data_IF_768367934856
#
_entry.id   IF_768367934856
#
_cell.length_a   1.000
_cell.length_b   1.000
_cell.length_c   1.000
_cell.angle_alpha   90.00
_cell.angle_beta   90.00
_cell.angle_gamma   90.00
#
_symmetry.space_group_name_H-M   'P 1'
#
loop_
_entity.id
_entity.type
_entity.pdbx_description
1 polymer ?
#
# COMPACT_ATOMS: atom_id res chain seq x y z
N UNK A 1 -19.17 -20.04 -12.01
CA UNK A 1 -17.66 -20.28 -12.43
C UNK A 1 -17.41 -20.31 -14.10
N UNK A 2 -18.26 -20.95 -14.73
CA UNK A 2 -18.02 -21.13 -15.85
C UNK A 2 -17.98 -19.69 -17.35
N UNK A 3 -18.68 -18.97 -16.67
CA UNK A 3 -18.72 -17.39 -17.09
C UNK A 3 -17.04 -16.70 -17.25
N UNK A 4 -16.29 -16.90 -15.72
CA UNK A 4 -15.29 -16.64 -15.08
C UNK A 4 -14.00 -16.84 -16.25
N UNK A 5 -13.98 -18.51 -16.78
CA UNK A 5 -13.10 -19.30 -17.20
C UNK A 5 -13.12 -18.58 -18.69
N UNK A 6 -14.82 -18.32 -19.22
CA UNK A 6 -14.62 -17.77 -20.42
C UNK A 6 -14.35 -16.40 -20.93
N UNK A 7 -14.10 -15.93 -19.65
CA UNK A 7 -13.37 -14.13 -19.58
C UNK A 7 -12.27 -14.17 -20.02
N UNK A 8 -11.59 -14.82 -19.33
CA UNK A 8 -10.15 -15.00 -19.48
C UNK A 8 -9.58 -15.79 -20.53
N UNK A 9 -10.41 -16.40 -21.31
CA UNK A 9 -10.11 -16.94 -22.82
C UNK A 9 -10.47 -16.12 -23.74
N UNK A 10 -11.48 -15.48 -23.68
CA UNK A 10 -11.85 -14.46 -24.54
C UNK A 10 -10.88 -13.02 -24.64
N UNK A 11 -10.13 -12.85 -23.45
CA UNK A 11 -9.41 -11.72 -23.82
C UNK A 11 -8.21 -12.20 -24.00
N UNK A 12 -7.48 -13.58 -23.95
CA UNK A 12 -6.44 -14.07 -24.86
C UNK A 12 -6.84 -14.41 -25.93
N UNK A 13 -7.65 -14.39 -27.02
CA UNK A 13 -8.27 -14.74 -28.37
C UNK A 13 -8.40 -13.25 -29.44
N UNK A 14 -8.68 -12.19 -28.57
CA UNK A 14 -8.15 -10.73 -29.03
C UNK A 14 -7.01 -10.76 -29.40
N UNK A 15 -6.81 -10.59 -31.40
CA UNK A 15 -5.14 -10.18 -31.45
C UNK A 15 -5.66 -8.20 -31.09
N UNK A 16 -4.97 -8.46 -29.91
CA UNK A 16 -4.27 -6.90 -29.59
C UNK A 16 -3.38 -6.27 -30.78
N UNK A 17 -3.84 -5.38 -31.24
CA UNK A 17 -2.81 -4.57 -32.48
C UNK A 17 -1.48 -4.47 -31.22
N UNK A 18 -1.23 -5.12 -31.26
CA UNK A 18 0.49 -5.24 -30.34
C UNK A 18 1.28 -4.76 -30.99
N UNK A 19 1.85 -3.68 -30.88
CA UNK A 19 3.71 -3.01 -30.99
C UNK A 19 4.22 -4.03 -30.70
N UNK A 20 4.92 -4.90 -31.18
CA UNK A 20 6.27 -5.36 -30.92
C UNK A 20 6.64 -4.41 -29.84
N UNK A 21 6.61 -4.49 -28.72
CA UNK A 21 7.03 -4.18 -27.70
C UNK A 21 8.00 -5.42 -26.82
N UNK A 22 9.56 -4.57 -27.73
CA UNK A 22 10.55 -5.68 -27.37
C UNK A 22 10.89 -5.16 -26.29
N UNK A 23 10.75 -5.73 -25.32
CA UNK A 23 10.83 -5.28 -23.56
C UNK A 23 12.78 -5.65 -23.61
N UNK A 24 13.53 -4.51 -23.68
CA UNK A 24 14.95 -4.75 -23.53
C UNK A 24 15.26 -5.60 -22.10
N UNK A 25 15.93 -6.15 -22.18
CA UNK A 25 16.84 -6.81 -20.53
C UNK A 25 17.04 -5.61 -19.59
N UNK A 26 16.00 -5.53 -18.64
CA UNK A 26 16.06 -4.86 -17.63
C UNK A 26 17.29 -4.24 -17.06
N UNK A 27 18.32 -5.52 -17.14
CA UNK A 27 20.06 -5.42 -16.60
C UNK A 27 20.81 -5.21 -17.44
N UNK A 28 20.79 -3.42 -18.28
CA UNK A 28 21.89 -3.12 -18.95
C UNK A 28 23.35 -2.37 -18.42
N UNK A 29 22.67 -1.96 -17.30
CA UNK A 29 23.97 -1.66 -16.51
C UNK A 29 25.64 -2.93 -16.22
N UNK A 30 26.45 -2.84 -16.56
CA UNK A 30 27.38 -3.97 -15.47
C UNK A 30 27.62 -4.19 -14.26
N UNK A 31 26.71 -3.17 -13.74
CA UNK A 31 26.41 -3.36 -12.11
C UNK A 31 25.45 -4.95 -12.26
N UNK A 32 24.54 -4.33 -13.16
CA UNK A 32 23.35 -5.50 -13.02
C UNK A 32 23.40 -6.56 -14.11
N UNK A 33 24.26 -6.36 -14.78
CA UNK A 33 24.32 -7.42 -15.95
C UNK A 33 24.29 -8.93 -14.88
N UNK A 34 25.14 -9.46 -13.63
CA UNK A 34 24.97 -10.74 -12.90
C UNK A 34 23.61 -11.01 -12.61
N UNK A 35 22.50 -9.64 -12.32
CA UNK A 35 21.02 -10.22 -12.09
C UNK A 35 20.10 -10.57 -13.16
N UNK A 36 20.80 -11.04 -14.55
CA UNK A 36 20.13 -11.31 -15.31
C UNK A 36 19.21 -12.46 -15.29
N UNK A 37 19.57 -13.27 -14.87
CA UNK A 37 18.90 -14.24 -14.31
C UNK A 37 17.49 -14.53 -14.03
N UNK A 38 17.47 -13.19 -13.02
CA UNK A 38 15.78 -13.01 -12.56
C UNK A 38 15.00 -12.38 -13.29
N UNK A 39 15.15 -12.27 -14.66
CA UNK A 39 14.14 -11.95 -15.95
C UNK A 39 13.61 -13.78 -15.72
N UNK A 40 14.05 -14.19 -15.72
CA UNK A 40 14.06 -16.13 -16.25
C UNK A 40 13.27 -16.71 -15.05
N UNK A 41 13.47 -16.07 -14.05
CA UNK A 41 12.29 -16.94 -13.03
C UNK A 41 11.33 -16.57 -12.11
N UNK A 42 11.41 -15.20 -12.46
CA UNK A 42 10.33 -14.03 -12.07
C UNK A 42 9.28 -13.29 -12.80
N UNK A 43 7.84 -12.93 -12.14
CA UNK A 43 7.19 -12.38 -13.39
C UNK A 43 7.37 -10.76 -13.80
N UNK A 44 7.93 -10.30 -14.83
CA UNK A 44 8.17 -8.75 -14.94
C UNK A 44 7.06 -8.01 -15.52
N UNK A 45 6.69 -7.01 -14.93
CA UNK A 45 5.65 -6.12 -15.52
C UNK A 45 6.02 -4.82 -15.71
N UNK A 46 6.21 -4.74 -16.98
CA UNK A 46 6.80 -3.48 -17.60
C UNK A 46 6.19 -2.23 -17.48
N UNK A 47 6.68 -1.37 -17.00
CA UNK A 47 6.18 0.02 -16.85
C UNK A 47 6.83 0.78 -17.28
N UNK A 48 6.08 2.14 -17.75
CA UNK A 48 6.90 3.27 -18.67
C UNK A 48 7.17 4.29 -17.75
N UNK A 49 9.12 4.60 -18.20
CA UNK A 49 9.64 5.21 -17.32
C UNK A 49 8.60 6.58 -16.93
N UNK A 50 8.33 7.26 -17.78
CA UNK A 50 7.27 8.34 -17.22
C UNK A 50 6.03 7.96 -16.04
N UNK A 51 6.05 6.97 -16.29
CA UNK A 51 4.76 6.55 -15.14
C UNK A 51 5.31 6.54 -13.83
N UNK A 52 6.71 6.62 -13.42
CA UNK A 52 7.44 6.53 -12.28
C UNK A 52 8.15 7.89 -12.14
N UNK A 53 7.69 8.53 -10.52
CA UNK A 53 8.06 9.41 -10.00
C UNK A 53 9.28 9.22 -8.40
N UNK A 54 10.25 9.39 -8.10
CA UNK A 54 10.57 9.40 -7.00
C UNK A 54 10.80 10.79 -6.18
N UNK A 55 10.55 10.53 -4.83
CA UNK A 55 10.05 12.09 -4.69
C UNK A 55 11.74 11.51 -3.23
N UNK A 56 11.95 12.62 -2.51
CA UNK A 56 13.49 12.83 -2.16
C UNK A 56 13.44 13.40 -0.55
N UNK A 57 11.81 13.92 -0.39
CA UNK A 57 11.68 14.99 0.40
C UNK A 57 10.72 14.27 1.38
N UNK A 58 10.51 13.98 2.87
CA UNK A 58 9.39 13.68 3.94
C UNK A 58 8.74 13.98 3.68
N UNK A 59 8.26 15.74 3.55
CA UNK A 59 7.20 16.31 3.64
C UNK A 59 6.11 16.75 1.73
N UNK A 60 7.01 16.44 1.14
CA UNK A 60 6.93 15.96 -0.17
C UNK A 60 5.78 14.75 0.12
N UNK A 61 6.26 13.33 0.83
CA UNK A 61 5.74 12.41 0.64
C UNK A 61 4.43 12.51 1.54
N UNK A 62 4.58 13.36 2.53
CA UNK A 62 3.12 14.01 3.54
C UNK A 62 2.22 14.68 2.36
N UNK A 63 2.39 15.37 2.08
CA UNK A 63 1.62 16.26 1.41
C UNK A 63 0.96 15.38 -0.02
N UNK A 64 1.61 14.18 -0.78
CA UNK A 64 1.85 13.67 -1.90
C UNK A 64 0.08 12.90 -1.23
N UNK A 65 0.46 12.36 0.02
CA UNK A 65 -0.66 11.57 0.74
C UNK A 65 -2.00 11.88 1.10
N UNK A 66 -1.75 13.43 1.33
CA UNK A 66 -3.04 14.77 1.64
C UNK A 66 -3.41 14.82 0.54
N UNK A 67 -2.90 15.32 -0.36
CA UNK A 67 -3.63 15.36 -2.11
C UNK A 67 -4.61 14.05 -2.77
N UNK A 68 -3.93 12.99 -2.32
CA UNK A 68 -4.48 11.45 -2.89
C UNK A 68 -5.85 11.53 -2.41
N UNK A 69 -5.41 11.15 -0.85
CA UNK A 69 -6.49 11.08 0.18
C UNK A 69 -7.67 11.75 -0.40
N UNK A 70 -7.37 13.43 0.01
CA UNK A 70 -8.50 14.03 -0.77
C UNK A 70 -9.25 13.82 -2.32
N UNK A 71 -8.70 13.46 -2.77
CA UNK A 71 -8.72 13.19 -4.63
C UNK A 71 -9.46 11.86 -4.98
N UNK A 72 -9.39 10.92 -4.15
CA UNK A 72 -9.52 9.77 -4.73
C UNK A 72 -11.26 9.87 -4.80
N UNK A 73 -11.31 8.34 -6.24
CA UNK A 73 -12.47 8.81 -6.40
C UNK A 73 -12.93 7.32 -6.11
N UNK A 74 -12.12 6.31 -6.91
CA UNK A 74 -12.66 4.62 -6.24
C UNK A 74 -12.06 4.14 -5.41
N UNK A 75 -10.93 4.02 -5.22
CA UNK A 75 -9.96 3.26 -4.03
C UNK A 75 -9.03 4.40 -3.33
N UNK A 76 -8.62 3.99 -2.11
CA UNK A 76 -7.82 4.40 -1.00
C UNK A 76 -7.29 3.11 -0.47
N UNK A 77 -6.82 2.23 -0.78
CA UNK A 77 -5.37 1.01 0.15
C UNK A 77 -4.15 1.48 0.80
N UNK A 78 -4.18 1.31 2.13
CA UNK A 78 -2.87 1.49 2.64
C UNK A 78 -2.22 -0.05 3.54
N UNK A 79 -1.59 -0.50 3.33
CA UNK A 79 -0.86 -1.30 4.13
C UNK A 79 0.61 -0.50 4.72
N UNK A 80 0.93 -0.91 5.94
CA UNK A 80 1.80 -0.32 6.55
C UNK A 80 1.90 -0.66 7.88
N UNK A 81 3.28 -0.86 8.68
CA UNK A 81 3.13 -1.67 9.76
C UNK A 81 2.55 -0.72 11.25
N UNK A 82 2.36 0.76 10.97
CA UNK A 82 1.65 1.59 12.06
C UNK A 82 0.36 2.59 11.20
N UNK A 83 0.03 3.21 12.30
CA UNK A 83 -0.50 4.50 11.63
C UNK A 83 -0.30 5.01 13.21
N UNK A 84 0.60 6.45 13.34
CA UNK A 84 0.71 7.02 14.32
C UNK A 84 -0.60 7.83 14.59
N UNK A 85 -0.25 8.37 16.26
CA UNK A 85 -1.22 8.81 17.02
C UNK A 85 -1.14 10.51 16.78
N UNK A 86 -0.43 10.86 15.89
CA UNK A 86 -0.26 12.16 16.37
C UNK A 86 -0.59 13.39 15.24
N UNK A 87 -0.44 14.77 15.51
CA UNK A 87 -1.50 15.28 14.44
C UNK A 87 -1.44 15.49 13.01
N UNK A 88 -0.16 15.31 12.51
CA UNK A 88 0.02 14.77 11.14
C UNK A 88 -1.24 13.99 10.55
N UNK A 89 -0.68 12.15 11.35
CA UNK A 89 -1.74 11.08 11.24
C UNK A 89 -3.40 11.45 11.09
N UNK A 90 -3.82 12.24 12.33
CA UNK A 90 -5.23 12.64 12.48
C UNK A 90 -5.69 13.60 11.29
N UNK A 91 -4.69 14.12 11.12
CA UNK A 91 -5.23 15.18 9.85
C UNK A 91 -5.35 14.11 8.68
N UNK A 92 -3.95 13.76 8.63
CA UNK A 92 -4.72 12.53 7.04
C UNK A 92 -5.60 11.68 7.26
N UNK A 93 -6.21 11.67 8.06
CA UNK A 93 -7.74 10.37 8.38
C UNK A 93 -8.69 11.48 8.43
N UNK A 94 -8.66 12.46 8.86
CA UNK A 94 -9.40 13.80 8.52
C UNK A 94 -9.66 13.72 7.44
N UNK A 95 -8.32 14.06 6.02
CA UNK A 95 -8.66 14.36 4.93
C UNK A 95 -9.27 13.19 4.43
N UNK A 96 -9.17 11.74 4.29
CA UNK A 96 -9.85 10.97 3.15
C UNK A 96 -11.22 10.64 4.19
N UNK A 97 -11.91 11.18 5.99
CA UNK A 97 -12.97 11.64 6.28
C UNK A 97 -14.02 11.96 6.12
N UNK A 98 -13.14 13.30 5.55
CA UNK A 98 -13.92 14.31 4.54
C UNK A 98 -14.03 14.26 2.91
N UNK A 99 -13.58 13.15 2.80
CA UNK A 99 -13.32 12.50 0.76
C UNK A 99 -14.82 12.25 0.77
N UNK A 100 -15.59 13.67 -0.39
CA UNK A 100 -16.47 13.66 -0.78
C UNK A 100 -17.04 11.84 -1.09
N UNK A 101 -16.25 11.70 -2.03
CA UNK A 101 -16.52 10.02 -2.41
C UNK A 101 -16.71 8.79 -1.16
N UNK A 102 -16.08 9.21 -0.20
CA UNK A 102 -16.12 8.14 1.19
C UNK A 102 -16.95 8.42 1.47
N UNK A 103 -18.00 9.93 1.88
CA UNK A 103 -19.11 10.42 2.06
C UNK A 103 -20.55 9.28 1.65
N UNK A 104 -20.10 9.39 0.20
CA UNK A 104 -20.85 8.97 -0.58
C UNK A 104 -21.29 7.37 -0.75
N UNK A 105 -20.06 6.63 -0.29
CA UNK A 105 -19.70 5.02 -0.35
C UNK A 105 -19.57 4.71 -1.57
N UNK A 106 -18.87 5.65 -2.46
CA UNK A 106 -18.57 5.22 -4.21
C UNK A 106 -16.79 5.05 -3.88
N UNK A 107 -16.17 5.69 -2.81
CA UNK A 107 -14.84 5.29 -2.39
C UNK A 107 -14.96 4.47 -1.50
N UNK A 108 -14.11 3.02 -1.87
CA UNK A 108 -13.56 2.22 -1.40
C UNK A 108 -12.39 2.10 0.06
N UNK A 109 -12.30 2.09 0.61
CA UNK A 109 -11.24 2.00 1.82
C UNK A 109 -10.53 0.80 2.38
N UNK A 110 -9.39 0.40 2.14
CA UNK A 110 -9.04 -0.84 3.19
C UNK A 110 -7.42 -0.23 3.69
N UNK A 111 -7.38 -0.72 5.11
CA UNK A 111 -6.64 -0.48 5.32
C UNK A 111 -5.79 -1.48 6.30
N UNK A 112 -4.15 -2.19 5.89
CA UNK A 112 -4.04 -3.33 6.09
C UNK A 112 -2.56 -2.68 7.42
N UNK A 113 -3.06 -3.11 8.54
CA UNK A 113 -1.72 -2.88 9.71
C UNK A 113 -1.14 -4.07 10.52
N UNK A 114 -0.14 -4.26 11.27
CA UNK A 114 0.23 -5.10 11.83
C UNK A 114 -0.44 -4.98 13.55
N UNK A 115 -0.67 -5.74 13.79
CA UNK A 115 -2.01 -6.09 14.92
C UNK A 115 -0.64 -5.44 15.94
N UNK A 116 -0.18 -5.96 16.33
CA UNK A 116 0.94 -5.90 17.80
C UNK A 116 1.52 -4.55 17.46
N UNK A 117 1.85 -3.57 16.73
CA UNK A 117 2.49 -2.43 16.49
C UNK A 117 1.19 -1.52 16.19
N UNK A 118 -0.14 -1.87 15.60
CA UNK A 118 -0.98 -0.93 15.84
C UNK A 118 -1.50 -0.61 16.33
N UNK A 119 -1.62 -1.70 17.84
CA UNK A 119 -2.54 -1.52 18.86
C UNK A 119 -1.27 -1.46 20.28
N UNK A 120 0.03 -0.93 20.02
CA UNK A 120 0.65 -0.49 20.80
C UNK A 120 0.33 0.93 21.88
N UNK A 121 0.02 0.91 23.22
CA UNK A 121 -0.56 1.90 23.48
C UNK A 121 -2.06 1.82 23.91
N UNK A 122 -2.57 2.58 24.33
CA UNK A 122 -3.96 2.88 24.89
C UNK A 122 -4.56 4.05 23.55
N UNK A 123 -3.57 4.95 23.12
CA UNK A 123 -3.73 5.55 22.00
C UNK A 123 -2.87 5.36 21.12
N UNK A 124 -3.45 4.71 19.81
CA UNK A 124 -3.04 3.94 18.74
C UNK A 124 -3.39 4.18 17.09
N UNK A 125 -2.67 3.32 16.07
CA UNK A 125 -3.21 3.11 14.95
C UNK A 125 -4.84 3.02 14.78
N UNK A 126 -5.77 2.16 15.97
CA UNK A 126 -6.66 1.75 15.76
C UNK A 126 -8.00 2.80 16.19
N UNK A 127 -7.49 3.81 17.44
CA UNK A 127 -7.94 4.56 17.65
C UNK A 127 -8.11 5.93 16.86
N UNK A 128 -6.78 6.15 16.20
CA UNK A 128 -6.83 7.29 15.10
C UNK A 128 -7.60 6.52 13.69
N UNK A 129 -7.92 5.58 13.66
CA UNK A 129 -8.20 5.02 12.47
C UNK A 129 -10.41 5.26 12.81
N UNK A 130 -10.59 4.96 13.74
CA UNK A 130 -11.93 4.64 14.33
C UNK A 130 -13.17 5.63 13.88
N UNK A 131 -12.26 6.68 13.63
CA UNK A 131 -13.26 7.74 12.89
C UNK A 131 -14.23 7.48 11.68
N UNK A 132 -13.20 6.74 10.96
CA UNK A 132 -13.62 6.34 8.87
C UNK A 132 -14.57 5.13 9.28
N UNK A 133 -14.62 4.37 10.47
CA UNK A 133 -15.14 2.99 10.43
C UNK A 133 -16.34 3.38 10.95
N UNK A 134 -16.78 4.50 12.22
CA UNK A 134 -17.68 4.88 12.47
C UNK A 134 -18.79 5.96 11.36
N UNK A 135 -17.70 6.58 10.15
CA UNK A 135 -18.62 7.09 9.58
C UNK A 135 -19.57 6.55 8.20
N UNK A 136 -18.43 5.63 7.66
CA UNK A 136 -18.83 4.73 6.95
C UNK A 136 -18.09 3.45 7.02
N UNK A 137 -18.83 2.69 7.80
CA UNK A 137 -18.36 0.78 7.66
C UNK A 137 -18.80 0.12 6.98
N UNK A 138 -19.82 0.70 5.53
CA UNK A 138 -20.00 -0.59 4.15
C UNK A 138 -18.62 -0.19 3.53
N UNK A 139 -18.20 0.90 3.03
CA UNK A 139 -17.03 0.97 2.60
C UNK A 139 -15.81 1.15 2.64
N UNK A 140 -15.73 0.86 4.23
CA UNK A 140 -14.08 0.89 5.21
C UNK A 140 -14.01 -0.25 5.94
N UNK A 141 -12.97 -1.00 5.40
CA UNK A 141 -12.51 -2.19 6.09
C UNK A 141 -10.96 -1.74 6.80
N UNK A 142 -10.94 -2.09 8.13
CA UNK A 142 -9.74 -2.33 8.81
C UNK A 142 -9.04 -3.19 9.41
N UNK A 143 -8.24 -3.79 8.42
CA UNK A 143 -7.63 -5.68 8.77
C UNK A 143 -5.95 -5.19 9.45
N UNK A 144 -6.31 -6.05 10.77
CA UNK A 144 -4.94 -6.14 11.46
C UNK A 144 -4.64 -7.34 11.41
N UNK A 145 -3.12 -7.42 10.56
CA UNK A 145 -2.21 -8.99 10.32
C UNK A 145 -1.91 -9.22 11.72
N UNK A 146 -2.12 -10.58 11.90
CA UNK A 146 -1.50 -11.30 12.95
C UNK A 146 -0.75 -12.30 12.98
N UNK A 147 0.72 -12.21 12.86
CA UNK A 147 1.67 -13.33 12.95
C UNK A 147 1.11 -14.63 13.70
N UNK A 148 1.22 -15.65 12.93
CA UNK A 148 0.81 -17.09 12.96
C UNK A 148 1.28 -17.25 13.85
N UNK A 149 3.02 -17.29 14.41
CA UNK A 149 3.49 -17.59 15.49
C UNK A 149 3.23 -17.32 17.08
N UNK A 150 2.16 -16.16 16.83
CA UNK A 150 2.48 -15.20 18.04
C UNK A 150 0.77 -15.48 18.90
N UNK A 151 0.16 -16.78 18.35
CA UNK A 151 -1.15 -17.62 18.84
C UNK A 151 -1.08 -18.48 19.56
N UNK A 152 -2.08 -18.26 20.59
CA UNK A 152 -2.11 -19.30 21.78
C UNK A 152 -1.16 -18.63 23.29
N UNK A 153 -1.07 -19.73 23.99
CA UNK A 153 -0.51 -19.43 25.26
C UNK A 153 1.04 -18.69 25.38
N UNK A 154 1.53 -18.68 24.45
CA UNK A 154 2.77 -18.03 24.34
C UNK A 154 2.54 -16.50 24.31
N UNK A 155 1.57 -15.93 23.71
CA UNK A 155 1.60 -14.46 24.05
C UNK A 155 1.24 -13.80 25.31
N UNK A 156 1.35 -14.90 26.46
CA UNK A 156 0.89 -14.24 27.55
C UNK A 156 1.69 -14.47 28.69
N UNK A 157 2.97 -15.22 28.25
CA UNK A 157 4.10 -15.48 28.67
C UNK A 157 5.58 -14.49 28.15
N UNK A 158 5.47 -14.15 26.70
CA UNK A 158 6.38 -13.39 25.91
C UNK A 158 6.12 -12.18 26.32
N UNK A 159 6.92 -11.14 26.99
CA UNK A 159 6.84 -9.79 27.30
C UNK A 159 6.95 -9.12 25.53
N UNK A 160 6.17 -7.95 25.74
CA UNK A 160 5.87 -6.89 24.21
C UNK A 160 6.98 -7.23 23.28
N UNK A 161 8.63 -6.46 23.96
CA UNK A 161 9.28 -6.65 23.39
C UNK A 161 10.29 -7.83 22.44
N UNK A 162 9.57 -8.62 22.50
CA UNK A 162 10.34 -9.78 21.78
C UNK A 162 9.06 -10.63 20.58
N UNK A 163 8.07 -9.76 21.04
CA UNK A 163 7.34 -10.11 20.04
C UNK A 163 7.59 -9.67 18.48
N UNK A 164 8.36 -8.77 18.98
CA UNK A 164 8.58 -8.39 16.92
C UNK A 164 10.16 -8.87 17.02
N UNK A 165 10.47 -9.92 17.20
CA UNK A 165 11.56 -10.92 17.16
C UNK A 165 11.14 -11.95 16.33
N UNK A 166 9.23 -12.25 16.64
CA UNK A 166 8.60 -13.69 15.75
C UNK A 166 8.17 -12.79 14.25
N UNK A 167 8.61 -11.81 13.89
CA UNK A 167 7.98 -11.07 12.54
C UNK A 167 6.45 -10.30 12.35
N UNK A 168 7.29 -9.58 12.11
CA UNK A 168 6.29 -8.35 11.87
C UNK A 168 5.90 -7.95 10.44
N UNK A 169 4.74 -7.81 9.82
CA UNK A 169 4.55 -7.13 8.91
C UNK A 169 5.10 -5.37 8.64
N UNK A 170 6.21 -5.67 7.31
CA UNK A 170 6.73 -4.57 7.13
C UNK A 170 6.22 -3.99 5.82
N UNK A 171 5.11 -4.07 5.24
CA UNK A 171 4.73 -3.75 4.38
C UNK A 171 4.30 -2.14 3.91
N UNK A 172 4.59 -0.92 3.12
CA UNK A 172 4.26 0.06 2.92
C UNK A 172 4.12 0.54 1.51
N UNK A 173 2.48 0.05 1.67
CA UNK A 173 2.46 0.18 0.21
C UNK A 173 1.27 1.02 0.08
N UNK A 174 0.75 2.24 -0.51
CA UNK A 174 -0.19 3.25 -0.50
C UNK A 174 -0.75 3.47 -1.86
N UNK A 175 -1.89 2.79 -1.58
CA UNK A 175 -2.82 3.11 -3.09
C UNK A 175 -3.60 3.84 -3.22
N UNK A 176 -4.16 4.66 -3.86
CA UNK A 176 -4.56 5.48 -4.26
C UNK A 176 -5.75 5.64 -5.93
N UNK A 177 -6.13 5.33 -5.96
CA UNK A 177 -7.05 4.99 -7.30
C UNK A 177 -5.92 3.89 -8.43
N UNK A 178 -4.95 4.89 -9.12
CA UNK A 178 -4.56 4.28 -10.27
C UNK A 178 -2.89 4.20 -10.00
N UNK A 179 -2.67 5.20 -8.81
CA UNK A 179 -1.90 5.42 -8.25
C UNK A 179 -0.99 4.27 -7.29
N UNK A 180 -0.12 3.64 -6.93
CA UNK A 180 1.01 3.24 -6.24
C UNK A 180 1.99 3.56 -5.75
N UNK A 181 2.11 4.34 -4.94
CA UNK A 181 3.45 4.47 -3.50
C UNK A 181 3.99 3.28 -2.75
N UNK A 182 5.03 2.95 -2.98
CA UNK A 182 5.98 2.18 -2.47
C UNK A 182 6.96 2.99 -1.88
N UNK A 183 6.92 2.76 -0.41
CA UNK A 183 7.63 3.57 0.84
C UNK A 183 8.39 2.70 1.61
N UNK A 184 9.61 2.84 2.06
CA UNK A 184 10.30 2.60 3.46
C UNK A 184 10.09 3.53 4.52
N UNK A 185 8.85 4.53 4.53
CA UNK A 185 8.14 5.06 5.77
C UNK A 185 7.29 4.35 6.31
N UNK A 186 6.94 4.84 7.29
CA UNK A 186 5.50 4.46 7.93
C UNK A 186 4.48 5.43 8.01
N UNK A 187 3.25 5.51 8.04
CA UNK A 187 2.11 6.66 8.45
C UNK A 187 2.65 7.59 9.90
N UNK A 188 3.55 8.01 10.03
CA UNK A 188 4.31 8.47 11.50
C UNK A 188 4.81 9.80 11.21
N UNK A 189 4.55 10.91 12.04
CA UNK A 189 5.00 11.94 12.15
C UNK A 189 6.65 12.04 11.96
N UNK A 190 7.60 11.24 12.69
CA UNK A 190 8.87 11.46 12.27
C UNK A 190 9.23 11.30 10.46
N UNK A 191 8.47 10.92 10.06
CA UNK A 191 8.79 9.82 8.66
C UNK A 191 7.61 11.28 7.97
N UNK A 192 7.08 11.77 8.19
CA UNK A 192 6.44 13.34 7.19
C UNK A 192 7.39 14.49 7.43
N UNK A 193 7.97 14.69 8.76
CA UNK A 193 8.75 15.34 9.17
C UNK A 193 10.57 15.92 8.57
N UNK A 194 10.85 14.76 9.74
CA UNK A 194 12.35 14.76 9.51
C UNK A 194 13.33 13.36 9.04
N UNK A 195 12.64 12.28 9.38
CA UNK A 195 13.17 10.82 8.49
C UNK A 195 13.17 11.11 7.08
N UNK A 196 13.74 10.79 6.58
CA UNK A 196 13.58 10.70 4.91
C UNK A 196 13.79 9.34 5.00
N UNK A 197 13.16 8.70 3.40
CA UNK A 197 13.31 7.37 3.48
C UNK A 197 12.97 7.43 1.76
N UNK A 198 12.98 6.42 1.24
CA UNK A 198 12.82 6.10 -0.57
C UNK A 198 11.10 5.81 -1.03
N UNK A 199 11.10 7.00 -1.25
CA UNK A 199 9.47 6.77 -1.88
C UNK A 199 9.23 6.89 -3.45
N UNK A 200 8.70 5.52 -4.19
CA UNK A 200 8.59 5.59 -5.68
C UNK A 200 7.28 5.43 -5.94
N UNK A 201 6.71 6.47 -6.74
CA UNK A 201 5.03 6.91 -7.15
C UNK A 201 5.23 5.82 -8.58
N UNK A 202 4.34 4.90 -8.74
CA UNK A 202 3.59 4.59 -10.01
C UNK A 202 2.39 4.86 -10.20
N UNK A 203 2.37 5.48 -11.48
CA UNK A 203 1.33 5.85 -12.09
C UNK A 203 0.68 4.62 -12.87
N UNK A 204 0.27 3.49 -12.87
CA UNK A 204 -0.60 2.78 -14.28
C UNK A 204 -1.52 2.24 -13.55
N UNK A 205 -2.88 2.43 -14.22
CA UNK A 205 -4.10 1.67 -13.86
C UNK A 205 -4.35 -0.30 -13.98
N UNK A 206 -2.77 -0.39 -14.73
CA UNK A 206 -2.76 -2.08 -14.89
C UNK A 206 -1.92 -2.28 -13.85
N UNK A 207 -0.81 -1.99 -13.78
CA UNK A 207 0.13 -2.32 -12.83
C UNK A 207 -0.72 -2.03 -11.34
N UNK A 208 -0.92 -1.29 -10.97
CA UNK A 208 -1.80 -1.51 -9.61
C UNK A 208 -2.98 -2.30 -9.21
N UNK A 209 -3.57 -2.67 -10.43
CA UNK A 209 -4.79 -4.24 -9.88
C UNK A 209 -3.81 -5.29 -9.73
N UNK A 210 -2.73 -5.31 -10.30
CA UNK A 210 -2.42 -6.88 -9.91
C UNK A 210 -1.15 -7.01 -8.34
N UNK A 211 -1.14 -5.82 -7.62
CA UNK A 211 -0.37 -5.10 -6.84
C UNK A 211 -1.18 -6.02 -5.34
N UNK A 212 -2.50 -6.83 -5.71
CA UNK A 212 -3.35 -6.65 -4.21
C UNK A 212 -3.90 -7.91 -4.67
N UNK A 213 -4.01 -8.79 -5.53
CA UNK A 213 -4.95 -9.92 -5.36
C UNK A 213 -3.74 -11.04 -4.88
#
# INVERSE_FOLDING_TARGET
>A
MIRRILSNVIETTFPQHGENVFYQNPFTCSETIPFGWLSSVTPCFPIKSSNISILTDPHQFYDILLRFGANAGERITLASLYLGNGKLEKKFVEVILNNPNFKQSSLKVNILMDYTRGSRFADNSRTTLLPLLKENSENCEISLYHTPELRGLMKKVVPDRWNELFGLQHMKLYIFDDTLIISGANLSNDYFTNRQDRYFIIRDKNYVIFTMV
#
